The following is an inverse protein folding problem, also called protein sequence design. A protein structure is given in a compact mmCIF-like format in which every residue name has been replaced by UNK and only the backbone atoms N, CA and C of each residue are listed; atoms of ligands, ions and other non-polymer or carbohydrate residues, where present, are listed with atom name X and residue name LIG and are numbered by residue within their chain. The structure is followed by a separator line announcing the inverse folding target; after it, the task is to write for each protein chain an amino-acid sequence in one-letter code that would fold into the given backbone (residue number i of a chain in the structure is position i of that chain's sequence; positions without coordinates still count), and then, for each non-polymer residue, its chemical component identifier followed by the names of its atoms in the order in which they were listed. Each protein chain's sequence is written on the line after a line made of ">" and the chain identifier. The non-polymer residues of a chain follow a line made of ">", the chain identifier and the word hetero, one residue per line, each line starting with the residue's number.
data_IF_496626241706
#
_entry.id   IF_496626241706
#
_cell.length_a   1.000
_cell.length_b   1.000
_cell.length_c   1.000
_cell.angle_alpha   90.00
_cell.angle_beta   90.00
_cell.angle_gamma   90.00
#
_symmetry.space_group_name_H-M   'P 1'
#
loop_
_entity.id
_entity.type
_entity.pdbx_description
1 polymer ?
#
# COMPACT_ATOMS: atom_id res chain seq x y z
N UNK A 1 -1.54 -34.42 28.51
CA UNK A 1 -2.99 -34.15 28.22
C UNK A 1 -2.60 -33.60 26.67
N UNK A 2 -3.21 -34.87 25.64
CA UNK A 2 -2.78 -34.39 24.08
C UNK A 2 -3.60 -33.48 23.63
N UNK A 3 -3.55 -32.35 22.99
CA UNK A 3 -3.90 -30.90 22.62
C UNK A 3 -4.70 -31.55 21.58
N UNK A 4 -5.55 -31.72 20.82
CA UNK A 4 -6.38 -31.63 19.84
C UNK A 4 -6.24 -30.87 19.21
N UNK A 5 -5.68 -30.49 17.73
CA UNK A 5 -5.21 -29.85 16.92
C UNK A 5 -6.59 -30.06 15.82
N UNK A 6 -7.32 -28.97 16.03
CA UNK A 6 -8.41 -28.81 15.09
C UNK A 6 -7.79 -28.87 13.46
N UNK A 7 -8.61 -29.31 13.01
CA UNK A 7 -8.66 -30.14 11.95
C UNK A 7 -8.47 -28.23 10.82
N UNK A 8 -7.69 -28.18 9.89
CA UNK A 8 -7.53 -26.90 9.48
C UNK A 8 -9.13 -26.69 8.67
N UNK A 9 -9.41 -25.43 8.18
CA UNK A 9 -10.48 -25.29 7.61
C UNK A 9 -9.78 -25.71 6.32
N UNK A 10 -10.59 -26.23 5.41
CA UNK A 10 -10.55 -26.58 3.85
C UNK A 10 -9.76 -25.80 2.89
N UNK A 11 -10.24 -24.20 3.04
CA UNK A 11 -9.26 -23.44 2.27
C UNK A 11 -7.83 -23.01 2.81
N UNK A 12 -7.12 -23.69 4.01
CA UNK A 12 -6.08 -23.80 4.82
C UNK A 12 -5.04 -25.05 4.17
N UNK A 13 -6.31 -25.65 3.59
CA UNK A 13 -5.37 -26.73 2.85
C UNK A 13 -4.72 -26.88 1.55
N UNK A 14 -5.25 -25.62 0.59
CA UNK A 14 -5.47 -25.44 -0.66
C UNK A 14 -4.21 -24.94 -0.68
N UNK A 15 -4.42 -23.87 0.42
CA UNK A 15 -2.89 -22.65 0.68
C UNK A 15 -1.65 -23.02 0.74
N UNK A 16 -1.93 -24.28 1.19
CA UNK A 16 -0.48 -25.27 2.12
C UNK A 16 0.38 -25.59 0.64
N UNK A 17 -0.51 -25.75 -0.51
CA UNK A 17 0.32 -26.15 -1.88
C UNK A 17 0.64 -25.18 -2.38
N UNK A 18 1.04 -24.17 -1.88
CA UNK A 18 1.45 -22.38 -2.84
C UNK A 18 2.38 -22.20 -1.89
N UNK A 19 2.72 -22.34 -1.11
CA UNK A 19 3.44 -21.42 0.03
C UNK A 19 3.14 -20.56 0.46
N UNK A 20 3.69 -19.42 1.41
CA UNK A 20 3.56 -18.15 1.85
C UNK A 20 3.52 -17.06 0.68
N UNK A 21 2.23 -16.40 0.89
CA UNK A 21 2.12 -15.19 0.02
C UNK A 21 2.71 -13.55 0.70
N UNK A 22 3.46 -13.14 -0.55
CA UNK A 22 3.67 -11.48 0.12
C UNK A 22 3.56 -10.39 -0.86
N UNK A 23 3.07 -9.53 -0.49
CA UNK A 23 3.18 -8.06 -1.35
C UNK A 23 4.30 -7.52 -0.95
N UNK A 24 4.76 -6.66 -2.18
CA UNK A 24 5.98 -6.04 -1.86
C UNK A 24 5.78 -4.79 -2.88
N UNK A 25 6.36 -3.63 -2.28
CA UNK A 25 6.28 -2.34 -3.24
C UNK A 25 7.80 -1.66 -2.60
N UNK A 26 8.60 -1.52 -3.77
CA UNK A 26 9.67 -1.15 -3.53
C UNK A 26 9.86 0.77 -4.51
N UNK A 27 10.49 1.87 -3.64
CA UNK A 27 10.48 2.88 -4.78
C UNK A 27 11.75 3.29 -4.17
N UNK A 28 12.73 3.97 -5.45
CA UNK A 28 14.08 4.65 -5.66
C UNK A 28 13.56 6.23 -5.93
N UNK A 29 14.27 7.22 -5.22
CA UNK A 29 14.40 8.06 -5.54
C UNK A 29 15.93 8.66 -6.09
N UNK A 30 16.24 9.35 -6.97
CA UNK A 30 17.46 9.78 -7.42
C UNK A 30 17.13 11.51 -7.58
N UNK A 31 18.41 12.05 -7.57
CA UNK A 31 18.17 13.56 -7.67
C UNK A 31 18.77 13.72 -8.91
N UNK A 32 17.88 15.15 -9.50
CA UNK A 32 18.56 15.83 -10.93
C UNK A 32 20.31 16.14 -10.57
N UNK A 33 20.74 15.86 -11.69
CA UNK A 33 22.20 16.37 -11.26
C UNK A 33 22.60 17.95 -11.58
N UNK A 34 21.23 18.41 -11.96
CA UNK A 34 21.17 20.31 -11.44
C UNK A 34 21.04 20.66 -10.60
N UNK A 35 21.29 21.52 -9.93
CA UNK A 35 20.69 21.89 -8.46
C UNK A 35 19.68 22.74 -8.10
N UNK A 36 18.64 21.76 -8.38
CA UNK A 36 17.42 22.23 -7.67
C UNK A 36 16.32 21.06 -7.46
N UNK A 37 15.82 21.07 -5.95
CA UNK A 37 14.72 20.36 -5.36
C UNK A 37 13.83 19.47 -6.33
N UNK A 38 14.38 18.71 -6.98
CA UNK A 38 13.82 18.04 -8.45
C UNK A 38 14.42 16.66 -8.81
N UNK A 39 13.48 15.93 -9.15
CA UNK A 39 14.63 14.14 -9.68
C UNK A 39 13.78 13.56 -9.46
N UNK A 40 14.11 11.97 -10.21
CA UNK A 40 13.20 11.13 -10.48
C UNK A 40 12.86 10.29 -9.62
N UNK A 41 11.79 9.29 -9.68
CA UNK A 41 12.01 8.08 -8.69
C UNK A 41 11.48 6.93 -9.91
N UNK A 42 11.64 5.55 -9.44
CA UNK A 42 11.23 4.52 -9.74
C UNK A 42 10.43 3.42 -9.07
N UNK A 43 9.44 3.16 -8.78
CA UNK A 43 8.66 1.80 -8.14
C UNK A 43 8.38 0.39 -8.80
N UNK A 44 8.14 -0.03 -8.10
CA UNK A 44 8.07 -1.71 -8.93
C UNK A 44 6.93 -1.99 -7.44
N UNK A 45 5.95 -3.03 -7.87
CA UNK A 45 5.28 -4.03 -7.02
C UNK A 45 4.72 -5.24 -7.51
N UNK A 46 4.90 -6.23 -6.73
CA UNK A 46 3.75 -7.56 -6.81
C UNK A 46 2.93 -6.88 -5.81
N UNK A 47 1.44 -7.33 -6.41
CA UNK A 47 0.25 -7.61 -4.96
C UNK A 47 -0.65 -6.37 -5.15
N UNK A 48 -0.85 -5.57 -4.27
CA UNK A 48 -1.69 -4.60 -3.71
C UNK A 48 -1.41 -3.24 -2.48
N UNK A 49 -0.63 -3.72 -2.36
CA UNK A 49 0.37 -2.27 -1.71
C UNK A 49 0.59 -1.13 -2.51
N UNK A 50 0.18 -0.69 -2.20
CA UNK A 50 0.20 1.57 -3.37
C UNK A 50 0.95 2.00 -3.14
N UNK A 51 1.86 2.64 -3.75
CA UNK A 51 1.82 4.33 -3.85
C UNK A 51 1.04 5.46 -4.05
N UNK A 52 0.90 6.45 -3.50
CA UNK A 52 0.33 7.51 -4.28
C UNK A 52 1.46 8.77 -3.81
N UNK A 53 1.49 9.69 -4.83
CA UNK A 53 2.49 11.15 -4.98
C UNK A 53 1.08 12.00 -4.94
N UNK A 54 1.43 12.84 -4.12
CA UNK A 54 0.67 14.42 -3.79
C UNK A 54 2.21 15.54 -4.00
N UNK A 55 1.26 16.20 -5.09
CA UNK A 55 1.89 17.27 -5.54
C UNK A 55 0.88 18.85 -5.39
N UNK A 56 1.60 20.00 -4.68
CA UNK A 56 0.06 20.82 -4.96
C UNK A 56 -1.15 20.24 -4.46
N UNK A 57 -1.84 19.50 -3.31
CA UNK A 57 -2.88 19.46 -3.09
C UNK A 57 -3.47 18.62 -4.06
N UNK A 58 -2.73 17.33 -4.66
CA UNK A 58 -3.58 17.00 -5.77
C UNK A 58 -2.65 15.58 -6.22
N UNK A 59 -3.20 13.92 -6.11
CA UNK A 59 -2.82 12.95 -7.03
C UNK A 59 -1.97 13.28 -8.22
N UNK A 60 -0.61 13.29 -8.10
CA UNK A 60 -0.27 13.13 -9.72
C UNK A 60 0.86 11.88 -10.13
N UNK A 61 0.41 10.92 -9.20
CA UNK A 61 0.74 9.60 -9.64
C UNK A 61 -0.18 8.64 -8.27
N UNK A 62 -0.06 7.26 -9.17
CA UNK A 62 -0.65 6.63 -8.19
C UNK A 62 -0.51 5.22 -8.51
N UNK A 63 0.09 4.04 -8.30
CA UNK A 63 0.36 3.03 -8.34
C UNK A 63 0.08 1.46 -7.33
N UNK A 64 0.17 0.31 -7.50
CA UNK A 64 -0.21 -0.10 -8.89
C UNK A 64 -1.73 0.22 -9.59
N UNK A 65 -2.67 0.37 -8.46
CA UNK A 65 -4.17 0.58 -8.70
C UNK A 65 -4.21 2.32 -8.54
N UNK A 66 -5.37 2.67 -9.43
CA UNK A 66 -5.61 3.81 -9.27
C UNK A 66 -6.80 4.17 -8.77
N UNK A 67 -7.58 3.23 -8.02
CA UNK A 67 -9.59 3.05 -7.33
C UNK A 67 -9.55 2.13 -6.96
N UNK A 68 -10.49 2.16 -6.16
CA UNK A 68 -10.70 1.18 -4.77
C UNK A 68 -11.45 -0.33 -5.74
N UNK A 69 -11.91 -0.27 -6.62
CA UNK A 69 -12.62 -1.37 -7.38
C UNK A 69 -11.15 -2.30 -7.78
N UNK A 70 -10.11 -1.84 -7.64
CA UNK A 70 -9.12 -2.53 -8.30
C UNK A 70 -8.38 -3.68 -6.96
N UNK A 71 -9.22 -3.60 -5.68
CA UNK A 71 -8.37 -4.25 -4.76
C UNK A 71 -9.59 -5.31 -4.85
N UNK A 72 -8.83 -6.77 -4.79
CA UNK A 72 -9.32 -8.39 -4.16
C UNK A 72 -9.21 -8.73 -3.40
N UNK A 73 -9.35 -9.80 -3.23
CA UNK A 73 -9.39 -11.16 -2.23
C UNK A 73 -8.02 -12.06 -2.59
N UNK A 74 -7.60 -11.78 -3.82
CA UNK A 74 -6.69 -12.55 -4.37
C UNK A 74 -5.43 -11.54 -5.00
N UNK A 75 -4.88 -10.99 -4.70
CA UNK A 75 -3.51 -10.41 -5.18
C UNK A 75 -2.94 -11.03 -6.27
N UNK A 76 -2.24 -10.77 -6.74
CA UNK A 76 -0.82 -11.70 -7.52
C UNK A 76 0.34 -11.31 -6.31
N UNK A 77 0.77 -12.02 -5.59
CA UNK A 77 1.69 -12.42 -4.63
C UNK A 77 3.30 -13.07 -5.04
N UNK A 78 4.20 -12.98 -4.44
CA UNK A 78 5.44 -13.87 -4.35
C UNK A 78 5.36 -14.82 -3.49
N UNK A 79 5.61 -15.97 -4.52
CA UNK A 79 5.63 -17.20 -3.31
C UNK A 79 7.03 -17.72 -3.25
N UNK A 80 6.91 -18.49 -2.35
CA UNK A 80 8.24 -19.03 -1.45
C UNK A 80 8.57 -20.28 -2.93
N UNK A 81 7.28 -21.06 -3.37
CA UNK A 81 7.72 -21.76 -4.19
C UNK A 81 7.76 -21.26 -5.64
N UNK A 82 9.29 -21.72 -6.02
CA UNK A 82 9.58 -21.26 -7.98
C UNK A 82 9.00 -21.91 -9.13
N UNK A 83 8.47 -23.03 -8.61
CA UNK A 83 7.59 -23.49 -9.72
C UNK A 83 6.10 -22.80 -9.78
N UNK A 84 5.73 -22.07 -9.06
CA UNK A 84 4.24 -21.10 -8.91
C UNK A 84 4.71 -19.39 -8.78
N UNK A 85 5.95 -18.97 -9.15
CA UNK A 85 5.97 -17.51 -8.55
C UNK A 85 5.98 -16.83 -10.23
N UNK A 86 4.36 -17.10 -10.06
CA UNK A 86 4.04 -15.96 -11.12
C UNK A 86 4.17 -14.35 -10.51
N UNK A 87 4.58 -13.76 -9.37
CA UNK A 87 5.08 -12.85 -8.57
C UNK A 87 6.06 -12.28 -9.16
N UNK A 88 7.20 -12.73 -9.98
CA UNK A 88 8.40 -12.34 -10.61
C UNK A 88 8.01 -12.06 -11.87
N UNK A 89 7.34 -12.77 -12.53
CA UNK A 89 6.57 -12.00 -13.73
C UNK A 89 5.59 -11.25 -14.24
N UNK A 90 5.24 -11.10 -12.92
CA UNK A 90 3.92 -9.86 -13.05
C UNK A 90 4.65 -8.70 -12.16
N UNK A 91 5.64 -8.26 -11.73
CA UNK A 91 5.85 -7.39 -11.33
C UNK A 91 5.83 -6.10 -12.25
N UNK A 92 5.43 -4.79 -11.20
CA UNK A 92 4.73 -3.97 -12.12
C UNK A 92 5.77 -2.35 -11.88
N UNK A 93 5.79 -2.21 -13.14
CA UNK A 93 6.83 -0.80 -12.92
C UNK A 93 6.58 0.41 -13.14
N UNK A 94 6.62 1.35 -12.51
CA UNK A 94 6.43 2.95 -12.65
C UNK A 94 7.73 3.45 -12.42
N UNK A 95 7.67 5.00 -12.80
CA UNK A 95 8.19 6.03 -13.20
C UNK A 95 7.74 7.65 -13.07
N UNK A 96 8.02 8.09 -12.08
CA UNK A 96 7.87 9.75 -11.96
C UNK A 96 8.99 10.49 -12.10
N UNK A 97 8.35 11.81 -11.85
CA UNK A 97 9.23 13.05 -11.38
C UNK A 97 8.85 13.35 -10.28
N UNK A 98 9.80 13.69 -9.32
CA UNK A 98 9.49 14.67 -7.83
C UNK A 98 10.16 16.29 -7.70
N UNK A 99 9.55 16.71 -7.36
CA UNK A 99 9.93 18.12 -7.22
C UNK A 99 9.43 18.72 -5.23
N UNK A 100 10.80 19.31 -5.09
CA UNK A 100 10.07 19.82 -3.85
C UNK A 100 8.80 19.85 -3.09
N UNK A 101 8.58 19.69 -2.17
CA UNK A 101 7.42 20.04 -1.31
C UNK A 101 6.47 18.86 -1.64
N UNK A 102 7.06 17.57 -2.56
CA UNK A 102 6.08 16.79 -2.64
C UNK A 102 6.04 15.45 -1.81
N UNK A 103 4.93 14.92 -1.68
CA UNK A 103 4.73 13.43 -0.42
C UNK A 103 3.95 12.51 -1.20
N UNK A 104 4.92 11.20 -0.55
CA UNK A 104 4.79 10.16 -1.06
C UNK A 104 3.69 8.72 0.11
N UNK A 105 3.24 8.11 -0.47
CA UNK A 105 2.43 7.67 0.93
C UNK A 105 2.60 6.23 0.45
N UNK A 106 2.91 5.30 0.80
CA UNK A 106 3.17 3.83 0.33
C UNK A 106 2.23 3.30 1.56
N UNK A 107 1.23 2.42 1.35
CA UNK A 107 -0.13 1.87 1.67
C UNK A 107 -0.10 0.61 1.61
N UNK A 108 -0.34 -0.09 2.89
CA UNK A 108 -1.42 -1.86 2.44
C UNK A 108 -2.34 -1.51 1.79
N UNK A 109 -2.72 -2.94 0.98
CA UNK A 109 -4.58 -3.29 0.67
C UNK A 109 -5.53 -2.47 1.49
N UNK A 110 -5.96 -2.62 2.68
CA UNK A 110 -6.63 -2.23 3.28
C UNK A 110 -6.78 -0.18 3.39
N UNK A 111 -5.48 0.02 4.02
CA UNK A 111 -5.28 1.61 3.82
C UNK A 111 -5.35 2.18 2.83
N UNK A 112 -4.58 1.67 1.64
CA UNK A 112 -5.23 2.09 -0.13
C UNK A 112 -6.29 2.13 -0.13
N UNK A 113 -7.16 0.50 -0.32
CA UNK A 113 -8.69 0.49 -0.75
C UNK A 113 -9.48 1.73 -0.05
N UNK A 114 -9.30 2.00 1.11
CA UNK A 114 -9.91 3.35 1.76
C UNK A 114 -9.53 4.88 1.50
N UNK A 115 -7.95 5.06 1.19
CA UNK A 115 -7.60 5.79 0.53
C UNK A 115 -8.31 6.08 -0.87
N UNK A 116 -8.43 5.38 -1.74
CA UNK A 116 -9.31 5.34 -2.72
C UNK A 116 -10.65 5.63 -3.03
N UNK A 117 -11.72 4.96 -1.93
CA UNK A 117 -12.51 5.18 -1.84
C UNK A 117 -13.27 6.91 -1.20
N UNK A 118 -12.16 7.19 -0.09
CA UNK A 118 -12.31 8.36 0.02
C UNK A 118 -11.97 9.50 -1.18
N UNK A 119 -10.95 9.23 -1.58
CA UNK A 119 -10.85 10.18 -2.86
C UNK A 119 -12.22 9.84 -4.12
N UNK A 120 -13.09 9.11 -4.30
CA UNK A 120 -13.75 8.69 -5.42
C UNK A 120 -14.94 9.41 -4.61
N UNK A 121 -15.03 10.03 -3.17
CA UNK A 121 -16.29 10.44 -2.46
C UNK A 121 -15.46 12.14 -2.57
N UNK A 122 -14.91 12.81 -3.28
CA UNK A 122 -13.66 13.64 -4.19
C UNK A 122 -13.47 14.40 -2.48
N UNK A 123 -13.12 13.93 -1.53
CA UNK A 123 -12.09 13.83 -0.51
C UNK A 123 -10.65 14.13 -0.34
N UNK A 124 -10.28 14.33 0.43
CA UNK A 124 -8.76 14.78 0.55
C UNK A 124 -7.94 14.23 1.30
N UNK A 125 -8.08 12.32 1.40
CA UNK A 125 -7.54 11.53 2.28
C UNK A 125 -5.92 11.73 2.90
N UNK A 126 -5.12 12.19 1.24
CA UNK A 126 -3.65 12.74 2.25
C UNK A 126 -3.57 13.92 2.88
N UNK A 127 -4.52 14.75 3.11
CA UNK A 127 -4.34 15.77 3.95
C UNK A 127 -4.69 15.29 5.59
N UNK A 128 -4.94 14.34 5.81
CA UNK A 128 -5.67 13.41 7.09
C UNK A 128 -4.19 12.77 7.41
N UNK A 129 -3.67 11.91 6.13
CA UNK A 129 -2.52 10.94 6.33
C UNK A 129 -1.15 11.41 6.91
N UNK A 130 -0.98 12.99 6.09
CA UNK A 130 0.12 13.91 6.29
C UNK A 130 0.10 14.01 8.30
N UNK A 131 -0.71 14.04 8.22
CA UNK A 131 -0.73 14.61 9.90
C UNK A 131 -0.64 13.89 10.66
N UNK A 132 -0.94 12.63 10.36
CA UNK A 132 -1.50 11.24 11.18
C UNK A 132 -0.54 11.17 11.56
N UNK A 133 -0.12 10.32 13.06
CA UNK A 133 0.75 9.77 13.96
C UNK A 133 2.07 11.13 14.03
N UNK A 134 1.81 11.97 13.94
CA UNK A 134 2.91 13.38 13.94
C UNK A 134 2.56 13.07 15.61
N UNK A 135 1.30 13.77 15.67
CA UNK A 135 1.26 14.19 16.97
C UNK A 135 0.18 13.70 18.00
N UNK A 136 0.92 13.30 18.83
CA UNK A 136 -0.07 12.15 20.00
C UNK A 136 -1.61 12.59 19.94
N UNK A 137 -2.41 13.46 19.77
CA UNK A 137 -3.35 14.18 19.05
C UNK A 137 -4.19 13.21 18.55
N UNK A 138 -3.34 12.58 17.48
CA UNK A 138 -4.15 11.51 16.38
C UNK A 138 -2.89 10.06 16.14
N UNK A 139 -3.47 9.36 17.22
CA UNK A 139 -2.98 8.28 17.49
C UNK A 139 -3.15 7.49 15.93
N UNK A 140 -2.26 6.89 15.50
CA UNK A 140 -2.51 5.88 13.98
C UNK A 140 -3.43 5.09 14.60
N UNK A 141 -2.99 4.59 15.10
CA UNK A 141 -4.23 3.02 16.12
C UNK A 141 -5.13 3.37 16.27
N UNK A 142 -5.63 4.44 17.16
CA UNK A 142 -6.58 4.79 17.25
C UNK A 142 -8.06 4.93 15.74
N UNK A 143 -7.18 5.94 15.07
CA UNK A 143 -7.83 6.12 13.81
C UNK A 143 -8.07 5.26 13.30
N UNK A 144 -6.77 3.78 12.67
CA UNK A 144 -7.27 2.63 12.41
C UNK A 144 -8.29 1.56 12.77
N UNK A 145 -8.60 1.62 14.39
CA UNK A 145 -9.34 1.17 15.12
C UNK A 145 -10.85 1.82 15.22
N UNK A 146 -11.19 2.99 15.01
CA UNK A 146 -12.39 3.86 14.55
C UNK A 146 -12.97 3.92 13.41
N UNK A 147 -12.45 3.71 11.89
CA UNK A 147 -12.12 3.35 10.57
C UNK A 147 -12.87 1.55 10.71
N UNK A 148 -12.19 0.48 11.38
CA UNK A 148 -12.96 -0.60 11.12
C UNK A 148 -14.16 -0.92 12.03
N UNK A 149 -14.54 -0.06 13.25
CA UNK A 149 -15.91 0.28 13.78
C UNK A 149 -17.10 0.58 13.13
N UNK A 150 -16.44 1.62 12.27
CA UNK A 150 -17.69 2.26 11.22
C UNK A 150 -17.64 1.46 9.83
N UNK A 151 -16.97 0.56 9.67
CA UNK A 151 -17.22 -0.50 8.55
C UNK A 151 -16.44 0.29 7.67
N UNK A 152 -15.49 1.53 7.55
CA UNK A 152 -15.05 2.51 6.45
C UNK A 152 -13.70 1.14 5.92
N UNK A 153 -13.12 0.41 6.81
CA UNK A 153 -11.76 -0.10 6.56
C UNK A 153 -11.57 -1.71 6.54
N UNK A 154 -11.65 -2.20 5.84
CA UNK A 154 -11.03 -4.05 5.85
C UNK A 154 -10.34 -3.70 7.31
N UNK A 155 -10.89 -5.47 8.04
CA UNK A 155 -9.95 -5.52 9.24
C UNK A 155 -9.22 -6.07 8.63
N UNK A 156 -7.52 -5.55 8.78
CA UNK A 156 -6.75 -6.52 7.66
C UNK A 156 -5.37 -5.59 8.48
N UNK A 157 -4.06 -6.29 8.21
CA UNK A 157 -3.26 -5.67 8.47
C UNK A 157 -2.72 -3.93 7.80
N UNK A 158 -2.16 -2.93 8.54
CA UNK A 158 -2.57 -1.58 7.86
C UNK A 158 -1.22 -0.96 8.31
N UNK A 159 -0.46 -0.80 7.25
CA UNK A 159 0.74 0.24 7.30
C UNK A 159 0.87 1.41 6.36
N UNK A 160 1.08 2.14 6.51
CA UNK A 160 1.61 3.78 6.18
C UNK A 160 2.99 4.08 6.04
N UNK A 161 3.61 4.55 5.18
CA UNK A 161 4.90 4.97 4.88
C UNK A 161 4.76 6.22 4.52
N UNK A 162 5.16 7.08 5.07
CA UNK A 162 5.44 8.66 4.63
C UNK A 162 6.32 9.44 4.64
N UNK A 163 6.60 9.36 3.24
CA UNK A 163 8.04 10.83 2.67
C UNK A 163 8.21 12.06 2.38
N UNK A 164 8.63 12.63 2.97
CA UNK A 164 8.68 14.44 2.61
C UNK A 164 9.79 14.46 1.67
N UNK A 165 9.89 15.27 0.57
CA UNK A 165 10.79 16.14 0.05
C UNK A 165 10.64 17.38 0.43
N UNK A 166 12.05 17.60 0.72
CA UNK A 166 11.92 19.45 1.38
C UNK A 166 13.06 19.68 0.74
#
# INVERSE_FOLDING_TARGET
>A
MRRRLKPLAWYAEEKLGFGTFSSLLGITFEDSVDRGGTGHWTAMASGDSCLVQIRNDAVVAAFPFQDSSAFSNNPVLLSTNGDHDQGLAQLRNACGGWESEDCFFLMTDALAAWFYSEREREQKPWQLLRDLGIDSRKPFCAWVASLREQRAMKNDDVTLYRISIG
#
